data_IF_091125605900
#
_entry.id   IF_091125605900
#
_cell.length_a   1.000
_cell.length_b   1.000
_cell.length_c   1.000
_cell.angle_alpha   90.00
_cell.angle_beta   90.00
_cell.angle_gamma   90.00
#
_symmetry.space_group_name_H-M   'P 1'
#
loop_
_entity.id
_entity.type
_entity.pdbx_description
1 polymer ?
#
# COMPACT_ATOMS: atom_id res chain seq x y z
N UNK A 1 -9.89 -9.48 -14.19
CA UNK A 1 -9.78 -9.94 -13.17
C UNK A 1 -9.15 -11.83 -12.89
N UNK A 2 -7.82 -11.57 -13.19
CA UNK A 2 -7.38 -12.75 -13.51
C UNK A 2 -7.09 -13.06 -12.36
N UNK A 3 -7.83 -14.70 -11.96
CA UNK A 3 -6.64 -15.45 -11.33
C UNK A 3 -6.64 -15.31 -9.91
N UNK A 4 -6.58 -15.87 -8.67
CA UNK A 4 -6.21 -16.63 -7.65
C UNK A 4 -5.37 -15.50 -6.68
N UNK A 5 -6.10 -14.52 -6.65
CA UNK A 5 -5.46 -14.16 -5.39
C UNK A 5 -5.93 -14.67 -4.27
N UNK A 6 -4.46 -15.24 -3.55
CA UNK A 6 -4.09 -15.74 -2.73
C UNK A 6 -4.32 -15.43 -1.26
N UNK A 7 -5.83 -15.06 -1.11
CA UNK A 7 -5.83 -14.36 0.22
C UNK A 7 -5.33 -15.07 1.33
N UNK A 8 -4.95 -16.58 1.50
CA UNK A 8 -4.62 -17.16 2.73
C UNK A 8 -3.34 -16.87 2.59
N UNK A 9 -2.51 -15.89 1.84
CA UNK A 9 -1.18 -15.40 2.20
C UNK A 9 -1.42 -14.37 3.04
N UNK A 10 -2.02 -13.72 3.27
CA UNK A 10 -3.19 -12.87 4.08
C UNK A 10 -3.28 -12.53 5.17
N UNK A 11 -2.88 -14.22 5.78
CA UNK A 11 -3.36 -14.19 7.10
C UNK A 11 -1.84 -14.44 7.88
N UNK A 12 -2.38 -13.26 8.83
CA UNK A 12 -1.14 -12.95 10.28
C UNK A 12 -0.56 -14.02 10.57
N UNK A 13 -1.44 -15.32 11.25
CA UNK A 13 -1.00 -16.31 11.53
C UNK A 13 -0.07 -17.47 10.38
N UNK A 14 -0.02 -17.25 9.38
CA UNK A 14 1.10 -17.30 8.62
C UNK A 14 2.16 -16.47 8.20
N UNK A 15 2.08 -15.27 8.11
CA UNK A 15 3.12 -14.03 8.07
C UNK A 15 3.52 -14.37 9.52
N UNK A 16 3.26 -14.29 10.47
CA UNK A 16 3.84 -14.36 11.51
C UNK A 16 3.74 -15.87 12.31
N UNK A 17 3.78 -17.31 11.80
CA UNK A 17 3.91 -18.30 12.11
C UNK A 17 4.63 -18.51 13.35
N UNK A 18 4.51 -19.32 14.24
CA UNK A 18 5.29 -19.25 15.46
C UNK A 18 5.38 -18.12 16.70
N UNK A 19 4.44 -17.48 15.96
CA UNK A 19 3.79 -16.09 17.36
C UNK A 19 2.70 -16.36 17.64
N UNK A 20 2.33 -16.53 18.87
CA UNK A 20 1.31 -15.85 19.02
C UNK A 20 1.26 -14.00 19.22
N UNK A 21 -0.28 -13.86 18.89
CA UNK A 21 -0.27 -12.44 18.35
C UNK A 21 -0.82 -12.15 19.10
N UNK A 22 -1.08 -10.85 19.71
CA UNK A 22 -1.85 -10.32 20.98
C UNK A 22 -2.74 -9.56 20.21
N UNK A 23 -4.22 -9.29 21.01
CA UNK A 23 -5.52 -8.61 21.00
C UNK A 23 -5.29 -7.78 21.62
N UNK A 24 -5.07 -6.40 21.04
CA UNK A 24 -5.04 -4.98 22.09
C UNK A 24 -6.37 -4.52 22.22
N UNK A 25 -6.20 -4.00 23.29
CA UNK A 25 -7.25 -2.86 23.62
C UNK A 25 -7.50 -1.55 22.50
N UNK A 26 -7.87 -0.57 22.47
CA UNK A 26 -7.75 0.46 21.66
C UNK A 26 -6.50 1.25 22.38
N UNK A 27 -6.61 1.28 23.36
CA UNK A 27 -5.32 2.14 24.32
C UNK A 27 -3.82 1.59 23.76
N UNK A 28 -3.86 0.57 23.85
CA UNK A 28 -2.60 -0.24 23.78
C UNK A 28 -2.10 -0.61 22.00
N UNK A 29 -3.35 -0.58 21.36
CA UNK A 29 -3.08 0.10 19.43
C UNK A 29 -2.47 1.14 19.21
N UNK A 30 -2.91 2.38 20.04
CA UNK A 30 -2.70 3.21 19.98
C UNK A 30 -1.01 3.66 20.45
N UNK A 31 -0.82 3.28 21.59
CA UNK A 31 0.33 3.08 22.50
C UNK A 31 1.68 1.78 21.24
N UNK A 32 1.07 1.13 20.60
CA UNK A 32 1.62 0.34 19.47
C UNK A 32 1.98 1.06 18.31
N UNK A 33 0.96 1.52 18.17
CA UNK A 33 1.11 2.43 16.77
C UNK A 33 2.17 3.62 16.98
N UNK A 34 2.31 4.56 18.22
CA UNK A 34 3.01 5.36 18.63
C UNK A 34 4.43 4.92 18.57
N UNK A 35 4.83 3.87 19.11
CA UNK A 35 6.16 3.34 19.01
C UNK A 35 6.70 2.57 17.39
N UNK A 36 6.05 2.90 16.16
CA UNK A 36 6.16 2.16 15.09
C UNK A 36 6.96 3.53 14.75
N UNK A 37 8.21 3.20 13.43
CA UNK A 37 8.89 4.26 12.86
C UNK A 37 7.37 5.07 12.00
N UNK A 38 7.98 6.15 11.82
CA UNK A 38 7.31 7.29 11.31
C UNK A 38 6.65 6.61 9.58
N UNK A 39 7.92 5.69 9.19
CA UNK A 39 7.98 6.06 7.92
C UNK A 39 8.38 4.39 7.34
N UNK A 40 8.29 3.32 6.01
CA UNK A 40 8.48 2.86 5.63
C UNK A 40 10.07 2.91 5.00
N UNK A 41 10.92 1.78 5.04
CA UNK A 41 11.85 1.96 4.43
C UNK A 41 12.67 1.25 3.44
N UNK A 42 14.01 1.43 2.63
CA UNK A 42 14.05 0.71 1.60
C UNK A 42 14.67 -0.59 2.60
N UNK A 43 15.02 -1.72 1.23
CA UNK A 43 15.74 -2.89 1.51
C UNK A 43 16.81 -3.07 2.92
N UNK A 44 17.46 -2.43 2.52
CA UNK A 44 18.63 -2.43 3.62
C UNK A 44 18.30 -1.34 4.74
N UNK A 45 17.05 -1.06 4.72
CA UNK A 45 16.70 -0.06 6.29
C UNK A 45 17.73 1.32 6.43
N UNK A 46 18.50 1.53 5.15
CA UNK A 46 19.51 2.74 5.04
C UNK A 46 18.77 4.24 4.75
N UNK A 47 17.61 4.32 4.22
CA UNK A 47 16.68 5.20 4.02
C UNK A 47 15.10 4.63 4.07
N UNK A 48 14.60 5.98 4.50
CA UNK A 48 13.27 6.30 4.92
C UNK A 48 12.77 6.29 3.23
N UNK A 49 11.32 5.99 2.99
CA UNK A 49 10.33 5.77 2.12
C UNK A 49 9.29 6.86 2.54
N UNK A 50 8.30 6.41 2.22
CA UNK A 50 6.67 7.26 2.51
C UNK A 50 6.22 7.11 4.15
N UNK A 51 5.64 8.03 4.34
CA UNK A 51 5.16 8.11 5.76
C UNK A 51 4.36 6.74 5.52
N UNK A 52 4.33 6.12 7.02
CA UNK A 52 2.85 5.27 7.09
C UNK A 52 1.55 6.09 7.77
N UNK A 53 0.75 6.14 7.18
CA UNK A 53 -0.04 7.14 7.57
C UNK A 53 -1.79 6.94 7.34
N UNK A 54 -1.55 5.62 7.30
CA UNK A 54 -3.17 4.62 7.23
C UNK A 54 -3.02 3.71 8.15
N UNK A 55 -3.97 3.28 9.24
CA UNK A 55 -4.28 2.09 10.12
C UNK A 55 -5.77 1.63 9.52
N UNK A 56 -5.68 0.31 8.93
CA UNK A 56 -7.04 -0.33 8.80
C UNK A 56 -7.33 -1.86 9.47
N UNK A 57 -8.73 -1.67 10.35
CA UNK A 57 -8.69 -2.96 10.85
C UNK A 57 -9.84 -3.44 10.01
N UNK A 58 -9.30 -5.33 9.90
CA UNK A 58 -10.61 -6.07 9.25
C UNK A 58 -9.81 -7.12 8.74
N UNK A 59 -10.41 -8.45 8.32
CA UNK A 59 -9.41 -9.60 7.90
C UNK A 59 -9.63 -9.05 6.30
N UNK A 60 -8.24 -9.75 5.20
CA UNK A 60 -7.94 -9.83 4.25
C UNK A 60 -9.29 -9.57 3.56
N UNK A 61 -9.67 -10.34 2.99
CA UNK A 61 -10.95 -10.31 2.20
C UNK A 61 -11.99 -9.35 2.15
N UNK A 62 -12.07 -8.74 3.04
CA UNK A 62 -13.64 -7.53 3.86
C UNK A 62 -11.95 -6.48 3.29
N UNK A 63 -10.95 -6.11 3.70
CA UNK A 63 -10.43 -4.92 3.32
C UNK A 63 -10.18 -4.80 1.73
N UNK A 64 -9.60 -5.64 1.28
CA UNK A 64 -9.10 -5.80 -0.18
C UNK A 64 -10.69 -6.21 -1.00
N UNK A 65 -11.94 -6.12 -0.84
CA UNK A 65 -12.38 -6.37 -1.18
C UNK A 65 -13.65 -4.47 -1.08
N UNK A 66 -13.48 -3.88 0.20
CA UNK A 66 -13.94 -2.70 0.14
C UNK A 66 -13.06 -1.56 -0.70
N UNK A 67 -11.35 -2.05 -0.81
CA UNK A 67 -10.80 -0.99 -1.53
C UNK A 67 -10.72 -1.26 -3.10
N UNK A 68 -11.14 -2.59 -3.46
CA UNK A 68 -11.31 -2.47 -4.83
C UNK A 68 -12.43 -2.19 -5.67
N UNK A 69 -13.61 -2.45 -4.42
CA UNK A 69 -14.86 -1.23 -5.18
C UNK A 69 -14.54 -0.12 -4.46
N UNK A 70 -13.86 0.51 -4.09
CA UNK A 70 -13.38 2.08 -3.78
C UNK A 70 -12.65 2.13 -5.06
N UNK A 71 -12.04 1.10 -6.04
CA UNK A 71 -11.63 1.90 -7.54
C UNK A 71 -10.26 1.61 -7.26
N UNK A 72 -9.46 1.02 -5.99
CA UNK A 72 -7.84 0.50 -6.08
C UNK A 72 -7.97 -1.03 -7.34
N UNK A 73 -6.76 -0.99 -7.75
CA UNK A 73 -6.44 -1.72 -8.38
C UNK A 73 -5.36 -2.29 -8.02
N UNK A 74 -4.95 -3.56 -8.01
CA UNK A 74 -3.34 -4.49 -7.24
C UNK A 74 -2.62 -3.82 -8.91
N UNK A 75 -1.69 -3.81 -7.88
CA UNK A 75 -0.39 -3.51 -8.83
C UNK A 75 0.58 -4.80 -9.42
N UNK A 76 1.03 -4.89 -10.70
CA UNK A 76 1.97 -6.11 -11.04
C UNK A 76 3.35 -6.25 -10.34
N UNK A 77 3.84 -6.83 -9.84
CA UNK A 77 5.54 -6.94 -9.71
C UNK A 77 6.20 -6.87 -10.88
N UNK A 78 7.03 -5.75 -10.26
CA UNK A 78 8.31 -5.81 -10.87
C UNK A 78 9.27 -6.49 -11.96
N UNK A 79 8.69 -6.74 -13.14
CA UNK A 79 9.29 -7.29 -14.62
C UNK A 79 9.78 -6.92 -15.46
N UNK A 80 10.87 -7.65 -16.28
CA UNK A 80 11.40 -6.91 -17.52
C UNK A 80 9.72 -6.67 -18.17
N UNK A 81 8.61 -7.52 -18.05
CA UNK A 81 7.86 -7.19 -19.37
C UNK A 81 7.06 -5.91 -18.31
N UNK A 82 6.57 -5.60 -17.16
CA UNK A 82 5.80 -5.20 -16.49
C UNK A 82 6.74 -3.50 -16.86
N UNK A 83 8.13 -3.36 -16.68
CA UNK A 83 9.07 -2.12 -16.72
C UNK A 83 8.76 -1.80 -18.50
N UNK A 84 8.80 -2.73 -19.40
CA UNK A 84 8.69 -2.48 -20.94
C UNK A 84 7.06 -1.78 -21.36
N UNK A 85 6.29 -2.42 -20.47
CA UNK A 85 4.51 -2.16 -20.45
C UNK A 85 4.67 -0.21 -20.10
N UNK A 86 4.93 -0.25 -18.83
CA UNK A 86 5.32 0.91 -18.34
C UNK A 86 5.66 2.05 -18.97
N UNK A 87 6.86 1.88 -19.51
CA UNK A 87 7.83 2.97 -20.60
C UNK A 87 6.96 3.11 -21.61
N UNK A 88 6.08 2.03 -22.36
CA UNK A 88 5.65 2.03 -23.36
C UNK A 88 4.33 2.81 -23.21
N UNK A 89 3.61 2.99 -21.97
CA UNK A 89 2.64 3.45 -22.02
C UNK A 89 2.62 4.82 -21.33
N UNK A 90 4.01 5.40 -20.73
CA UNK A 90 4.73 6.58 -20.49
C UNK A 90 4.64 7.78 -22.07
N UNK A 91 5.62 6.55 -23.24
CA UNK A 91 5.60 7.36 -24.31
C UNK A 91 4.32 7.34 -25.35
N UNK A 92 3.21 7.16 -24.94
CA UNK A 92 2.11 6.84 -25.90
C UNK A 92 1.50 7.27 -24.66
N UNK A 93 2.01 8.17 -24.02
CA UNK A 93 0.67 9.06 -22.46
C UNK A 93 -0.62 8.57 -21.93
N UNK A 94 -0.82 7.00 -22.13
CA UNK A 94 -1.97 6.34 -21.79
C UNK A 94 -1.83 5.79 -20.53
N UNK A 95 -2.97 5.39 -19.70
CA UNK A 95 -2.95 5.21 -18.09
C UNK A 95 -2.42 3.17 -18.57
N UNK A 96 -1.55 3.54 -17.67
CA UNK A 96 -1.38 2.11 -17.10
C UNK A 96 -1.90 1.70 -15.66
N UNK A 97 -2.63 1.29 -15.05
CA UNK A 97 -3.68 1.05 -14.04
C UNK A 97 -2.91 -0.06 -13.23
N UNK A 98 -2.24 -1.08 -13.54
CA UNK A 98 -1.78 -1.82 -12.93
C UNK A 98 -0.13 -1.86 -13.12
N UNK A 99 0.34 -0.69 -13.24
CA UNK A 99 1.64 -0.55 -13.47
C UNK A 99 3.05 -0.64 -11.83
N UNK A 100 3.91 -1.53 -11.92
CA UNK A 100 4.60 -1.98 -10.57
C UNK A 100 5.17 -0.70 -10.15
N UNK A 101 5.32 -0.68 -8.38
CA UNK A 101 5.68 0.09 -7.58
C UNK A 101 7.01 -0.29 -6.96
N UNK A 102 7.69 0.17 -6.33
CA UNK A 102 8.42 -0.17 -5.51
C UNK A 102 8.48 -0.78 -4.60
N UNK A 103 9.62 -2.07 -3.81
CA UNK A 103 8.98 -2.55 -2.53
C UNK A 103 9.30 -1.46 -1.46
N UNK A 104 8.47 -1.55 -0.38
CA UNK A 104 8.89 -0.59 0.57
C UNK A 104 8.93 -1.74 2.02
N UNK A 105 9.23 -1.32 2.98
CA UNK A 105 9.58 -2.63 4.36
C UNK A 105 8.99 -1.71 5.39
N UNK A 106 8.30 -2.54 6.34
CA UNK A 106 7.89 -2.23 7.57
C UNK A 106 7.92 -3.68 8.03
N UNK A 107 8.05 -3.35 9.62
CA UNK A 107 8.24 -4.72 10.43
C UNK A 107 9.33 -6.09 9.98
N UNK A 108 10.41 -5.64 8.97
CA UNK A 108 11.41 -6.18 8.87
C UNK A 108 11.20 -6.83 7.84
N UNK A 109 10.21 -6.45 6.84
CA UNK A 109 9.33 -7.46 5.83
C UNK A 109 8.61 -6.39 4.90
N UNK A 110 8.53 -6.79 3.20
CA UNK A 110 8.16 -6.04 2.02
C UNK A 110 6.21 -6.12 2.43
N UNK A 111 6.30 -5.16 1.92
CA UNK A 111 4.54 -5.02 1.65
C UNK A 111 3.48 -6.37 1.35
N UNK A 112 2.82 -6.42 2.04
CA UNK A 112 1.95 -8.03 2.14
C UNK A 112 1.26 -7.17 0.74
N UNK A 113 0.74 -6.34 0.09
CA UNK A 113 -0.22 -5.71 -0.55
C UNK A 113 0.36 -4.20 -1.05
N UNK A 114 0.39 -4.25 -2.37
CA UNK A 114 0.06 -2.74 -3.27
C UNK A 114 -1.14 -2.67 -3.85
N UNK A 115 -1.43 -1.81 -3.92
CA UNK A 115 -2.34 -0.84 -4.91
C UNK A 115 -2.38 0.26 -5.59
N UNK A 116 -2.97 0.61 -6.65
CA UNK A 116 -3.15 1.80 -7.31
C UNK A 116 -3.69 2.60 -7.96
N UNK A 117 -4.62 3.62 -7.41
CA UNK A 117 -5.85 3.96 -8.43
C UNK A 117 -5.29 5.08 -9.38
N UNK A 118 -5.66 4.51 -10.76
CA UNK A 118 -5.31 5.33 -11.57
C UNK A 118 -6.17 6.76 -11.75
N UNK A 119 -5.53 8.17 -12.40
CA UNK A 119 -6.24 9.08 -12.17
C UNK A 119 -6.47 9.36 -13.68
N UNK A 120 -5.61 10.41 -14.16
CA UNK A 120 -5.67 11.43 -16.01
C UNK A 120 -4.36 10.31 -16.73
N UNK A 121 -3.54 10.21 -15.47
CA UNK A 121 -2.47 9.53 -16.10
C UNK A 121 -1.33 8.69 -15.21
N UNK A 122 -0.45 8.19 -16.44
CA UNK A 122 0.46 7.16 -15.58
C UNK A 122 1.31 7.99 -14.59
N UNK A 123 1.40 9.70 -14.73
CA UNK A 123 2.48 10.01 -13.99
C UNK A 123 1.32 10.89 -12.47
N UNK A 124 0.30 10.51 -12.99
CA UNK A 124 -1.00 10.73 -11.51
C UNK A 124 -1.55 9.77 -11.15
N UNK A 125 -1.11 8.92 -9.99
CA UNK A 125 -1.45 8.06 -9.47
C UNK A 125 -1.26 8.33 -7.94
N UNK A 126 -2.68 7.62 -7.48
CA UNK A 126 -2.61 7.42 -6.22
C UNK A 126 -1.84 5.68 -5.84
N UNK A 127 -1.06 5.10 -4.95
CA UNK A 127 -0.36 4.43 -4.63
C UNK A 127 -0.40 4.07 -2.93
N UNK A 128 -0.87 2.57 -2.99
CA UNK A 128 -0.71 2.30 -1.26
C UNK A 128 0.02 1.28 -1.22
N UNK A 129 0.51 1.09 0.08
CA UNK A 129 1.09 -0.42 0.31
C UNK A 129 0.49 -1.07 1.82
N UNK A 130 0.10 -1.64 1.98
CA UNK A 130 -0.04 -2.35 3.13
C UNK A 130 0.73 -3.77 3.62
N UNK A 131 0.58 -3.65 5.16
CA UNK A 131 1.39 -4.38 5.77
C UNK A 131 0.86 -4.77 6.86
N UNK A 132 0.16 -6.67 7.45
CA UNK A 132 -0.06 -7.17 8.53
C UNK A 132 0.68 -6.58 9.52
N UNK A 133 0.14 -5.96 10.43
CA UNK A 133 0.43 -5.75 11.82
C UNK A 133 0.99 -7.38 12.96
N UNK A 134 2.00 -7.22 13.52
CA UNK A 134 2.42 -8.28 14.08
C UNK A 134 1.49 -8.13 15.88
N UNK A 135 -0.11 -7.77 15.20
CA UNK A 135 -0.81 -7.66 16.82
C UNK A 135 -2.17 -7.76 16.03
N UNK A 136 -3.44 -7.89 16.80
CA UNK A 136 -4.96 -7.67 16.40
C UNK A 136 -5.34 -6.55 17.15
N UNK A 137 -6.80 -6.41 17.02
CA UNK A 137 -7.71 -5.53 17.56
C UNK A 137 -8.82 -6.10 17.74
N UNK A 138 -9.79 -6.44 18.34
CA UNK A 138 -11.21 -6.45 18.50
C UNK A 138 -10.99 -8.30 17.59
N UNK A 139 -9.96 -8.94 17.66
CA UNK A 139 -9.75 -10.40 16.94
C UNK A 139 -9.86 -10.17 15.43
N UNK A 140 -10.05 -8.67 14.95
CA UNK A 140 -9.76 -9.01 13.58
C UNK A 140 -7.93 -8.07 13.33
N UNK A 141 -7.45 -8.22 11.87
CA UNK A 141 -6.60 -8.05 11.23
C UNK A 141 -5.75 -6.91 11.77
N UNK A 142 -5.10 -6.12 12.01
CA UNK A 142 -4.53 -5.01 11.95
C UNK A 142 -3.33 -4.76 10.65
N UNK A 143 -3.59 -3.74 9.47
CA UNK A 143 -2.81 -3.31 8.90
C UNK A 143 -2.19 -2.12 8.72
N UNK A 144 -1.23 -1.83 8.89
CA UNK A 144 -0.44 -0.65 8.41
C UNK A 144 -0.35 -0.39 6.87
N UNK A 145 -0.72 1.08 6.57
CA UNK A 145 -0.70 1.27 5.46
C UNK A 145 0.45 2.34 5.65
N UNK A 146 0.68 3.11 4.15
CA UNK A 146 1.22 3.93 3.20
C UNK A 146 0.45 4.40 1.83
N UNK A 147 -0.36 5.47 2.11
CA UNK A 147 -0.81 5.92 1.00
C UNK A 147 -0.21 7.24 0.51
N UNK A 148 -0.11 7.20 -1.04
CA UNK A 148 0.75 8.90 -1.37
C UNK A 148 0.35 8.78 -2.67
N UNK A 149 0.27 10.07 -3.38
CA UNK A 149 -0.23 10.96 -4.68
C UNK A 149 0.93 10.86 -5.41
N UNK A 150 1.11 10.20 -6.57
CA UNK A 150 2.19 10.74 -7.49
C UNK A 150 1.40 12.42 -8.31
N UNK A 151 2.92 13.32 -8.38
CA UNK A 151 2.97 14.45 -9.32
C UNK A 151 3.46 14.58 -10.02
N UNK A 152 4.23 13.81 -10.24
CA UNK A 152 5.04 13.65 -11.66
C UNK A 152 6.25 12.04 -11.38
N UNK A 153 7.01 12.46 -12.38
CA UNK A 153 8.33 11.03 -12.61
C UNK A 153 9.61 12.11 -12.96
N UNK A 154 10.71 11.55 -12.09
CA UNK A 154 12.24 12.29 -12.20
C UNK A 154 13.11 11.16 -12.85
N UNK A 155 13.51 11.45 -13.46
CA UNK A 155 14.49 10.54 -13.98
C UNK A 155 15.62 10.12 -12.94
N UNK A 156 16.21 8.97 -12.27
CA UNK A 156 17.57 8.94 -11.52
C UNK A 156 18.28 7.64 -12.19
N UNK A 157 19.18 8.00 -12.36
CA UNK A 157 20.76 6.90 -12.10
C UNK A 157 20.02 5.46 -10.96
N UNK A 158 19.44 6.08 -9.89
CA UNK A 158 19.66 4.84 -8.96
C UNK A 158 18.18 4.37 -8.62
N UNK A 159 17.66 4.28 -9.46
CA UNK A 159 16.50 3.26 -9.84
C UNK A 159 16.37 2.24 -10.94
N UNK A 160 15.72 1.12 -10.59
CA UNK A 160 16.23 0.12 -11.79
C UNK A 160 15.69 0.22 -13.27
N UNK A 161 14.65 1.21 -13.02
CA UNK A 161 13.85 1.87 -13.94
C UNK A 161 14.17 3.00 -14.73
N UNK A 162 15.04 3.56 -14.19
CA UNK A 162 15.68 4.77 -14.43
C UNK A 162 15.07 5.91 -13.84
N UNK A 163 13.71 5.45 -13.76
CA UNK A 163 12.95 6.44 -13.26
C UNK A 163 12.20 6.38 -11.45
N UNK A 164 12.29 7.34 -10.84
CA UNK A 164 11.19 7.34 -9.95
C UNK A 164 9.86 8.83 -9.48
N UNK A 165 8.97 8.21 -9.23
CA UNK A 165 7.97 9.30 -9.00
C UNK A 165 7.96 10.69 -8.20
N UNK A 166 7.53 11.49 -8.46
CA UNK A 166 7.72 12.57 -7.22
C UNK A 166 6.33 12.63 -6.76
N UNK A 167 6.45 12.08 -5.16
CA UNK A 167 5.19 12.28 -4.22
C UNK A 167 4.76 13.62 -3.46
N UNK A 168 3.24 13.94 -3.85
CA UNK A 168 3.27 14.81 -3.28
C UNK A 168 2.97 14.90 -1.99
N UNK A 169 3.96 16.23 -1.60
CA UNK A 169 4.25 16.58 -0.08
C UNK A 169 2.85 16.56 0.87
N UNK A 170 1.98 16.56 0.42
CA UNK A 170 0.81 16.99 1.00
C UNK A 170 -0.06 15.21 1.31
N UNK A 171 0.85 14.35 1.88
CA UNK A 171 -0.11 13.06 1.85
C UNK A 171 -1.00 12.86 3.07
N UNK A 172 -1.53 13.36 3.55
CA UNK A 172 -2.61 13.80 4.22
C UNK A 172 -3.80 14.14 3.34
N UNK A 173 -3.85 14.49 2.33
CA UNK A 173 -4.71 14.84 1.29
C UNK A 173 -5.07 13.86 0.66
N UNK A 174 -3.94 12.22 0.33
CA UNK A 174 -4.59 11.25 -0.06
C UNK A 174 -5.03 10.20 0.49
N UNK A 175 -4.77 10.49 2.23
CA UNK A 175 -5.67 9.54 2.96
C UNK A 175 -6.71 10.15 3.49
N UNK A 176 -7.21 11.23 3.78
CA UNK A 176 -8.49 11.99 3.42
C UNK A 176 -8.80 11.34 1.93
N UNK A 177 -9.01 11.30 0.77
CA UNK A 177 -9.59 10.76 -0.26
C UNK A 177 -10.08 9.77 -0.12
N UNK A 178 -8.72 8.70 0.29
CA UNK A 178 -8.81 6.99 0.14
C UNK A 178 -10.09 6.86 1.78
N UNK A 179 -10.42 8.00 2.55
CA UNK A 179 -11.46 7.87 3.85
C UNK A 179 -12.72 8.27 2.87
N UNK A 180 -12.78 9.21 2.48
CA UNK A 180 -14.00 9.86 1.76
C UNK A 180 -14.47 8.72 0.84
N UNK A 181 -13.70 8.16 0.26
CA UNK A 181 -13.91 6.71 -1.26
C UNK A 181 -14.42 5.43 -0.37
N UNK A 182 -14.17 5.06 0.54
CA UNK A 182 -14.32 4.22 1.43
C UNK A 182 -15.57 4.49 2.63
N UNK A 183 -16.08 5.60 2.90
CA UNK A 183 -17.10 5.77 3.68
C UNK A 183 -18.58 5.97 2.38
N UNK A 184 -18.38 6.81 1.04
CA UNK A 184 -18.87 6.83 0.15
C UNK A 184 -19.22 5.68 -0.36
N UNK A 185 -18.90 4.52 -0.37
CA UNK A 185 -19.09 2.81 -0.62
C UNK A 185 -19.64 2.11 0.12
N UNK A 186 -20.05 2.87 2.02
CA UNK A 186 -20.52 2.43 2.72
C UNK A 186 -19.77 1.36 3.45
N UNK A 187 -18.14 1.27 3.11
CA UNK A 187 -17.81 0.46 4.32
C UNK A 187 -17.00 0.76 5.36
N UNK A 188 -17.15 2.39 5.48
CA UNK A 188 -16.24 3.16 7.07
C UNK A 188 -17.54 3.79 7.54
N UNK A 189 -17.79 3.36 8.74
CA UNK A 189 -18.90 4.22 9.47
C UNK A 189 -18.61 6.25 9.53
N UNK A 190 -19.44 7.15 9.83
CA UNK A 190 -18.86 8.27 9.99
C UNK A 190 -18.85 8.46 12.05
#
# INVERSE_FOLDING_TARGET
>A
PDGDFDYERLNPARTYAGRTLPDLTLDELRAALEQLPCCAANASGSAEGDPLNVVIVGEAENVLHALTRAGWSFTHRISLRTVRREVAAAVASQSYPVAPVSNLYAFGRQHDVALQRARRSISQRNHMRLWLAPFRYEGQSVWLGQVSRDIGVKVTPKSPTLTTHIIDPQVDATREYLLHSLIAEGFVGR
#
